data_IF_312615474446
#
_entry.id   IF_312615474446
#
_cell.length_a   1.000
_cell.length_b   1.000
_cell.length_c   1.000
_cell.angle_alpha   90.00
_cell.angle_beta   90.00
_cell.angle_gamma   90.00
#
_symmetry.space_group_name_H-M   'P 1'
#
loop_
_entity.id
_entity.type
_entity.pdbx_description
1 polymer ?
#
# COMPACT_ATOMS: atom_id res chain seq x y z
N UNK A 1 -3.79 21.66 -9.44
CA UNK A 1 -4.98 20.66 -10.18
C UNK A 1 -5.48 21.95 -10.94
N UNK A 2 -4.98 22.75 -11.52
CA UNK A 2 -6.33 24.06 -12.54
C UNK A 2 -6.31 22.65 -13.46
N UNK A 3 -6.04 22.28 -14.05
CA UNK A 3 -6.63 21.35 -15.39
C UNK A 3 -6.41 19.80 -15.31
N UNK A 4 -6.86 19.08 -15.42
CA UNK A 4 -6.46 17.62 -15.92
C UNK A 4 -6.96 17.04 -17.36
N UNK A 5 -5.33 16.25 -17.11
CA UNK A 5 -5.37 15.83 -18.97
C UNK A 5 -5.89 14.33 -18.64
N UNK A 6 -6.24 13.24 -19.77
CA UNK A 6 -6.43 11.86 -19.31
C UNK A 6 -5.24 11.44 -20.06
N UNK A 7 -4.15 10.70 -19.24
CA UNK A 7 -3.24 9.91 -19.73
C UNK A 7 -3.50 8.46 -20.36
N UNK A 8 -2.65 8.28 -21.46
CA UNK A 8 -2.54 6.79 -21.68
C UNK A 8 -2.29 6.13 -20.71
N UNK A 9 -2.55 4.78 -20.04
CA UNK A 9 -1.95 4.01 -19.30
C UNK A 9 -1.84 2.65 -20.33
N UNK A 10 -1.79 2.76 -21.42
CA UNK A 10 -1.66 0.88 -21.91
C UNK A 10 -2.25 -0.14 -21.30
N UNK A 11 -3.55 0.18 -20.67
CA UNK A 11 -4.30 -0.96 -19.90
C UNK A 11 -5.30 -0.46 -20.35
N UNK A 12 -6.41 -1.04 -19.95
CA UNK A 12 -8.02 -1.11 -20.25
C UNK A 12 -8.56 -1.40 -18.84
N UNK A 13 -8.01 -2.00 -17.97
CA UNK A 13 -8.24 -2.64 -16.50
C UNK A 13 -8.01 -1.39 -15.34
N UNK A 14 -8.80 -1.63 -14.17
CA UNK A 14 -8.78 -0.43 -13.35
C UNK A 14 -7.79 -0.81 -12.70
N UNK A 15 -7.25 0.88 -12.40
CA UNK A 15 -6.15 0.92 -11.27
C UNK A 15 -6.21 1.60 -10.20
N UNK A 16 -5.73 0.83 -9.20
CA UNK A 16 -6.14 1.16 -8.10
C UNK A 16 -5.33 2.18 -6.90
N UNK A 17 -4.52 2.51 -7.55
CA UNK A 17 -3.16 2.88 -7.08
C UNK A 17 -1.78 3.76 -8.13
N UNK A 18 -1.55 4.61 -7.35
CA UNK A 18 -0.53 5.72 -8.71
C UNK A 18 0.61 6.32 -7.68
N UNK A 19 1.39 6.43 -7.57
CA UNK A 19 2.54 6.87 -6.69
C UNK A 19 3.65 7.00 -7.55
N UNK A 20 4.62 8.51 -7.47
CA UNK A 20 5.33 9.62 -7.87
C UNK A 20 6.86 9.28 -7.01
N UNK A 21 8.19 8.72 -7.52
CA UNK A 21 9.26 8.99 -6.53
C UNK A 21 9.33 10.48 -6.89
N UNK A 22 9.47 11.07 -7.62
CA UNK A 22 9.76 12.59 -8.40
C UNK A 22 8.80 13.00 -8.87
N UNK A 23 9.10 13.52 -10.05
CA UNK A 23 8.20 14.45 -10.81
C UNK A 23 8.56 13.77 -12.53
N UNK A 24 9.31 12.41 -12.36
CA UNK A 24 9.74 11.92 -14.16
C UNK A 24 9.36 10.43 -13.58
N UNK A 25 9.39 10.10 -11.83
CA UNK A 25 8.79 8.03 -12.24
C UNK A 25 7.32 8.20 -11.56
N UNK A 26 7.17 7.18 -11.91
CA UNK A 26 5.17 6.88 -11.42
C UNK A 26 5.67 5.86 -12.08
N UNK A 27 4.86 5.03 -10.87
CA UNK A 27 3.98 3.48 -11.49
C UNK A 27 2.66 4.22 -11.19
N UNK A 28 2.00 3.03 -11.84
CA UNK A 28 0.22 2.03 -11.00
C UNK A 28 0.48 0.97 -11.20
N UNK A 29 -0.47 0.71 -10.38
CA UNK A 29 -1.28 -0.85 -10.07
C UNK A 29 -2.72 -0.91 -10.30
N UNK A 30 -2.67 -2.13 -10.53
CA UNK A 30 -4.66 -2.49 -10.77
C UNK A 30 -5.02 -3.89 -10.70
N UNK A 31 -6.12 -3.62 -11.01
CA UNK A 31 -6.68 -5.07 -11.60
C UNK A 31 -5.62 -6.15 -12.31
N UNK A 32 -6.00 -7.82 -12.11
CA UNK A 32 -5.15 -8.39 -13.19
C UNK A 32 -3.91 -8.87 -12.98
N UNK A 33 -3.55 -7.76 -11.74
CA UNK A 33 -1.99 -8.24 -11.49
C UNK A 33 -1.24 -6.58 -12.19
N UNK A 34 -2.02 -6.01 -13.01
CA UNK A 34 -1.27 -4.58 -14.31
C UNK A 34 -0.51 -4.00 -13.03
N UNK A 35 0.59 -3.68 -14.07
CA UNK A 35 1.73 -2.93 -12.87
C UNK A 35 1.87 -2.26 -14.74
N UNK A 36 2.14 -0.76 -14.29
CA UNK A 36 2.46 0.37 -15.51
C UNK A 36 3.39 0.95 -14.71
N UNK A 37 4.26 1.56 -16.07
CA UNK A 37 5.42 2.75 -14.69
C UNK A 37 6.03 3.82 -16.20
N UNK A 38 5.95 4.59 -15.48
CA UNK A 38 6.37 6.22 -16.30
C UNK A 38 7.93 6.60 -15.90
N UNK A 39 8.77 7.64 -16.50
CA UNK A 39 10.14 7.63 -16.57
C UNK A 39 10.19 9.11 -17.27
N UNK A 40 9.11 10.13 -17.94
CA UNK A 40 9.02 11.24 -18.10
C UNK A 40 7.39 11.86 -17.68
N UNK A 41 6.96 12.38 -16.43
CA UNK A 41 6.44 12.67 -15.97
C UNK A 41 4.56 12.19 -16.10
N UNK A 42 4.75 10.76 -16.51
CA UNK A 42 3.24 10.43 -16.75
C UNK A 42 3.45 11.09 -18.60
N UNK A 43 3.87 11.37 -19.22
CA UNK A 43 3.64 11.55 -20.46
C UNK A 43 3.58 9.68 -21.31
N UNK A 44 4.46 9.54 -21.03
CA UNK A 44 4.30 7.80 -21.71
C UNK A 44 3.99 6.81 -20.42
N UNK A 45 3.68 5.99 -20.34
CA UNK A 45 3.44 4.84 -19.47
C UNK A 45 3.52 3.69 -20.36
N UNK A 46 4.31 2.05 -19.62
CA UNK A 46 4.47 1.21 -20.54
C UNK A 46 4.44 0.44 -19.30
N UNK A 47 3.85 -0.61 -20.15
CA UNK A 47 3.71 -1.94 -19.30
C UNK A 47 5.08 -2.58 -18.67
N UNK A 48 5.04 -3.10 -17.29
CA UNK A 48 6.15 -3.82 -16.19
C UNK A 48 5.67 -5.17 -15.99
N UNK A 49 6.86 -6.05 -16.09
CA UNK A 49 6.31 -7.68 -15.53
C UNK A 49 5.76 -7.63 -13.80
N UNK A 50 4.55 -8.33 -13.76
CA UNK A 50 4.02 -8.32 -12.76
C UNK A 50 4.56 -9.31 -11.49
N UNK A 51 4.22 -8.85 -10.23
CA UNK A 51 5.02 -10.30 -9.44
C UNK A 51 3.72 -11.45 -9.41
N UNK A 52 2.41 -10.98 -9.80
CA UNK A 52 1.03 -11.89 -9.50
C UNK A 52 0.34 -11.67 -10.68
N UNK A 53 -0.60 -12.54 -11.11
CA UNK A 53 -1.38 -12.01 -11.55
C UNK A 53 -3.39 -11.77 -11.11
N UNK A 54 -3.06 -11.94 -9.40
CA UNK A 54 -4.28 -11.36 -8.68
C UNK A 54 -4.06 -9.52 -8.33
N UNK A 55 -5.16 -9.23 -8.38
CA UNK A 55 -5.42 -7.45 -8.12
C UNK A 55 -4.47 -7.07 -6.82
N UNK A 56 -3.61 -6.08 -7.37
CA UNK A 56 -2.60 -4.49 -6.80
C UNK A 56 -3.63 -4.02 -6.14
N UNK A 57 -3.52 -3.47 -4.97
CA UNK A 57 -4.44 -2.09 -4.58
C UNK A 57 -3.35 -0.97 -3.61
N UNK A 58 -2.33 -1.45 -3.32
CA UNK A 58 -1.26 -0.50 -2.67
C UNK A 58 0.10 -0.48 -3.30
N UNK A 59 0.77 0.72 -3.41
CA UNK A 59 1.81 0.97 -3.71
C UNK A 59 2.62 1.70 -2.95
N UNK A 60 4.40 1.79 -2.52
CA UNK A 60 5.08 2.55 -2.35
C UNK A 60 6.40 2.62 -2.39
N UNK A 61 7.05 3.79 -3.12
CA UNK A 61 8.45 4.26 -3.35
C UNK A 61 8.95 4.59 -2.00
N UNK A 62 10.13 3.72 -1.95
CA UNK A 62 11.48 4.18 -1.28
C UNK A 62 12.56 5.17 -1.69
N UNK A 63 12.65 4.51 -3.11
CA UNK A 63 13.53 4.73 -4.29
C UNK A 63 12.78 4.62 -5.58
N UNK A 64 13.48 5.45 -6.75
CA UNK A 64 13.44 5.06 -7.90
C UNK A 64 13.31 4.14 -8.33
N UNK A 65 14.18 2.87 -7.74
CA UNK A 65 14.50 1.48 -8.01
C UNK A 65 13.76 0.31 -6.92
N UNK A 66 13.55 0.91 -5.81
CA UNK A 66 12.34 0.23 -4.95
C UNK A 66 11.05 0.76 -4.42
N UNK A 67 9.97 -0.37 -5.07
CA UNK A 67 9.04 -0.33 -5.19
C UNK A 67 8.33 -1.49 -4.14
N UNK A 68 7.34 -1.32 -3.40
CA UNK A 68 6.22 -2.34 -2.97
C UNK A 68 5.59 -2.51 -3.26
N UNK A 69 4.58 -3.89 -3.62
CA UNK A 69 3.27 -3.83 -4.07
C UNK A 69 2.25 -5.07 -2.99
N UNK A 70 0.83 -4.33 -2.64
CA UNK A 70 0.74 -5.25 -1.92
C UNK A 70 -1.25 -5.01 -2.90
N UNK A 71 -1.73 -6.48 -2.10
CA UNK A 71 -3.29 -6.66 -2.84
C UNK A 71 -3.90 -7.68 -2.59
N UNK A 72 -4.12 -8.57 -3.20
CA UNK A 72 -5.67 -9.67 -2.90
C UNK A 72 -4.53 -11.54 -2.40
N UNK A 73 -3.33 -11.00 -2.98
CA UNK A 73 -2.65 -12.46 -2.51
C UNK A 73 -1.87 -12.51 -1.24
N UNK A 74 -1.93 -11.49 -0.44
CA UNK A 74 -1.62 -11.22 0.82
C UNK A 74 0.15 -11.73 1.27
N UNK A 75 0.59 -11.31 0.30
CA UNK A 75 1.82 -10.93 0.23
C UNK A 75 2.34 -9.64 -0.24
N UNK A 76 3.49 -9.25 0.04
CA UNK A 76 4.26 -7.98 -0.15
C UNK A 76 5.19 -8.10 -1.24
N UNK A 77 4.87 -8.02 -2.29
CA UNK A 77 5.85 -8.18 -3.45
C UNK A 77 6.89 -6.57 -3.27
N UNK A 78 8.17 -7.04 -3.30
CA UNK A 78 9.29 -5.65 -3.76
C UNK A 78 10.17 -5.99 -5.19
N UNK A 79 10.36 -5.09 -6.06
CA UNK A 79 11.04 -4.79 -6.86
C UNK A 79 12.17 -3.71 -6.54
N UNK A 80 13.41 -3.84 -6.88
CA UNK A 80 14.73 -3.21 -6.81
C UNK A 80 14.86 -3.11 -8.53
N UNK A 81 14.59 -3.32 -9.31
CA UNK A 81 15.22 -3.95 -10.65
C UNK A 81 14.28 -2.74 -11.99
N UNK A 82 13.43 -2.15 -11.36
CA UNK A 82 12.08 -1.48 -12.11
C UNK A 82 11.28 -3.14 -12.36
N UNK A 83 10.68 -3.76 -11.67
CA UNK A 83 9.45 -4.62 -12.10
C UNK A 83 9.83 -5.57 -12.90
N UNK A 84 11.59 -5.53 -13.50
CA UNK A 84 11.61 -6.82 -14.35
C UNK A 84 12.05 -8.19 -13.22
N UNK A 85 12.15 -7.90 -11.84
CA UNK A 85 11.89 -9.36 -11.14
C UNK A 85 11.83 -8.59 -9.85
N UNK A 86 10.74 -9.43 -9.42
CA UNK A 86 10.12 -9.42 -8.05
C UNK A 86 10.72 -10.55 -6.81
N UNK A 87 10.84 -9.53 -5.27
CA UNK A 87 10.35 -10.68 -4.41
C UNK A 87 9.32 -10.52 -3.63
N UNK A 88 9.24 -11.94 -3.07
CA UNK A 88 7.84 -12.17 -2.66
C UNK A 88 8.16 -11.98 -0.71
N UNK A 89 7.82 -11.61 -0.42
CA UNK A 89 7.81 -11.60 1.10
C UNK A 89 6.80 -12.07 1.74
N UNK A 90 6.70 -13.15 2.28
CA UNK A 90 5.50 -13.95 3.28
C UNK A 90 4.70 -12.88 4.13
N UNK A 91 3.63 -12.51 4.50
CA UNK A 91 3.37 -11.78 5.74
C UNK A 91 1.92 -12.64 6.10
N UNK A 92 2.05 -12.22 7.55
CA UNK A 92 0.89 -13.05 8.49
C UNK A 92 -0.79 -12.48 8.63
N UNK A 93 -0.77 -12.04 6.80
CA UNK A 93 -2.06 -11.91 6.70
C UNK A 93 -3.15 -12.72 6.42
N UNK A 94 -4.02 -12.62 6.58
CA UNK A 94 -5.18 -14.07 6.26
C UNK A 94 -5.91 -12.69 5.56
N UNK A 95 -6.17 -11.82 4.93
CA UNK A 95 -7.02 -11.14 4.36
C UNK A 95 -6.29 -9.91 3.25
N UNK A 96 -7.08 -9.81 2.58
CA UNK A 96 -6.55 -8.68 1.42
C UNK A 96 -5.75 -7.55 1.80
N UNK A 97 -4.96 -7.16 1.61
CA UNK A 97 -3.85 -5.95 1.85
C UNK A 97 -3.94 -4.39 0.91
N UNK A 98 -4.90 -3.29 1.38
CA UNK A 98 -4.88 -2.73 0.60
C UNK A 98 -4.18 -1.28 0.49
N UNK A 99 -3.20 -0.84 1.21
CA UNK A 99 -2.20 -0.47 1.40
C UNK A 99 -1.10 -0.54 2.13
N UNK A 100 0.19 -0.03 1.71
CA UNK A 100 1.39 0.05 1.86
C UNK A 100 2.31 1.19 2.30
N UNK A 101 2.74 1.53 3.38
CA UNK A 101 3.91 2.63 3.69
C UNK A 101 5.01 2.51 4.57
N UNK A 102 5.97 2.81 3.55
CA UNK A 102 7.17 2.30 4.11
C UNK A 102 8.06 3.86 5.06
N UNK A 103 7.96 4.42 6.80
CA UNK A 103 8.25 5.39 7.28
C UNK A 103 9.95 5.60 7.09
N UNK A 104 10.71 4.44 6.92
CA UNK A 104 12.35 4.44 6.78
C UNK A 104 12.55 3.19 6.46
N UNK A 105 13.98 3.13 6.55
CA UNK A 105 14.66 1.51 5.83
C UNK A 105 14.50 0.48 6.45
N UNK A 106 13.85 0.68 7.96
CA UNK A 106 13.07 -0.62 8.96
C UNK A 106 11.60 -1.02 8.97
N UNK A 107 11.51 0.24 9.14
CA UNK A 107 9.76 0.52 9.98
C UNK A 107 9.06 0.77 8.59
N UNK A 108 7.76 -0.02 8.85
CA UNK A 108 6.85 0.27 7.84
C UNK A 108 5.27 -0.19 8.16
N UNK A 109 4.13 -0.36 7.59
CA UNK A 109 2.55 -0.56 7.90
C UNK A 109 2.07 -0.71 6.67
N UNK A 110 1.60 -1.93 6.44
CA UNK A 110 0.32 -2.17 5.65
C UNK A 110 -0.84 -2.56 5.77
N UNK A 111 -2.41 -2.33 5.46
CA UNK A 111 -3.29 -2.13 6.19
C UNK A 111 -4.17 -3.15 5.15
N UNK A 112 -5.39 -3.48 5.49
CA UNK A 112 -6.35 -4.25 4.81
C UNK A 112 -7.71 -4.72 5.27
N UNK A 113 -8.01 -5.73 4.13
CA UNK A 113 -9.93 -6.08 5.11
C UNK A 113 -10.02 -6.70 6.54
N UNK A 114 -10.79 -6.91 7.52
CA UNK A 114 -10.60 -7.44 8.40
C UNK A 114 -10.12 -6.81 9.73
N UNK A 115 -10.00 -5.81 9.23
CA UNK A 115 -9.05 -4.79 10.04
C UNK A 115 -7.52 -4.74 10.52
N UNK A 116 -6.87 -5.62 9.15
CA UNK A 116 -5.33 -5.79 9.21
C UNK A 116 -4.75 -4.98 9.41
N UNK A 117 -3.84 -4.88 10.39
CA UNK A 117 -2.55 -4.14 10.53
C UNK A 117 -1.53 -5.00 10.39
N UNK A 118 -0.33 -4.64 9.95
CA UNK A 118 0.87 -5.42 9.50
C UNK A 118 1.95 -4.63 9.89
N UNK A 119 3.14 -4.97 10.65
CA UNK A 119 4.09 -4.10 10.62
C UNK A 119 5.27 -4.91 10.28
N UNK A 120 6.07 -3.93 9.82
CA UNK A 120 7.62 -4.35 9.42
C UNK A 120 8.10 -3.69 10.56
N UNK A 121 9.72 -4.49 10.47
CA UNK A 121 10.97 -3.59 11.44
C UNK A 121 11.87 -3.79 10.91
N UNK A 122 12.07 -4.44 9.43
CA UNK A 122 13.49 -5.34 8.91
C UNK A 122 13.15 -4.43 7.52
N UNK A 123 12.65 -3.25 7.39
CA UNK A 123 12.51 -2.88 6.19
C UNK A 123 11.69 -3.42 5.11
N UNK A 124 10.60 -4.12 5.21
CA UNK A 124 9.80 -4.79 4.35
C UNK A 124 10.23 -6.69 4.26
N UNK A 125 11.10 -6.98 4.85
CA UNK A 125 11.50 -8.32 4.75
C UNK A 125 10.68 -9.56 5.76
N UNK A 126 10.53 -9.26 6.80
CA UNK A 126 9.08 -9.62 7.35
C UNK A 126 7.82 -8.64 7.79
N UNK A 127 6.45 -9.32 7.47
CA UNK A 127 5.42 -8.71 8.21
C UNK A 127 4.66 -9.36 8.93
N UNK A 128 4.90 -8.62 10.42
CA UNK A 128 3.63 -8.98 11.55
C UNK A 128 2.65 -8.36 11.34
N UNK A 129 1.28 -9.38 11.87
CA UNK A 129 0.03 -8.73 12.47
C UNK A 129 0.14 -7.96 14.04
N UNK A 130 -0.21 -6.68 13.75
CA UNK A 130 -0.45 -6.21 15.09
C UNK A 130 -2.32 -6.48 15.71
N UNK A 131 -1.89 -6.67 16.63
CA UNK A 131 -3.41 -6.86 17.37
C UNK A 131 -4.34 -4.94 17.29
N UNK A 132 -4.81 -5.14 16.75
CA UNK A 132 -5.52 -3.94 16.49
C UNK A 132 -6.33 -3.62 17.97
N UNK A 133 -5.96 -3.37 18.80
CA UNK A 133 -6.37 -3.25 20.57
C UNK A 133 -7.82 -2.15 20.16
N UNK A 134 -8.64 -2.23 19.13
CA UNK A 134 -9.57 -1.51 19.22
C UNK A 134 -10.71 -2.27 19.73
N UNK A 135 -10.57 -2.24 21.67
CA UNK A 135 -11.51 -2.83 22.47
C UNK A 135 -13.29 -2.25 22.07
N UNK A 136 -13.55 -2.11 21.11
CA UNK A 136 -14.72 -1.38 20.54
C UNK A 136 -15.88 -2.33 20.89
N UNK A 137 -16.88 -1.49 20.54
CA UNK A 137 -18.32 -2.59 21.35
C UNK A 137 -18.60 -3.71 20.77
N UNK A 138 -19.24 -4.67 21.21
CA UNK A 138 -19.72 -6.03 21.12
C UNK A 138 -20.98 -6.20 19.97
N UNK A 139 -20.26 -6.93 19.24
CA UNK A 139 -21.03 -6.32 18.12
C UNK A 139 -20.87 -5.69 16.60
N UNK A 140 -19.49 -4.87 16.68
CA UNK A 140 -19.75 -4.27 15.28
C UNK A 140 -18.94 -5.14 14.20
N UNK A 141 -19.22 -5.12 13.52
CA UNK A 141 -18.82 -5.10 11.93
C UNK A 141 -17.46 -5.14 11.90
N UNK A 142 -16.30 -6.02 11.35
CA UNK A 142 -15.07 -5.56 11.06
C UNK A 142 -14.64 -4.36 9.98
N UNK A 143 -13.74 -3.40 10.06
CA UNK A 143 -13.43 -2.14 8.81
C UNK A 143 -12.69 -2.91 8.24
N UNK A 144 -12.86 -2.71 6.75
CA UNK A 144 -11.88 -2.22 6.35
C UNK A 144 -10.70 -1.52 5.80
N UNK A 145 -9.96 -1.71 6.03
CA UNK A 145 -9.08 -0.61 5.86
C UNK A 145 -8.48 -0.10 4.76
N UNK A 146 -8.48 1.40 4.10
CA UNK A 146 -8.47 1.07 3.03
C UNK A 146 -7.08 2.00 2.68
N UNK A 147 -6.38 2.76 3.73
CA UNK A 147 -5.25 3.83 3.44
C UNK A 147 -4.44 4.36 4.49
N UNK A 148 -3.24 4.31 4.70
CA UNK A 148 -2.65 4.25 5.81
C UNK A 148 -1.21 5.93 5.72
N UNK A 149 -1.07 6.66 6.15
CA UNK A 149 -0.62 7.91 6.36
C UNK A 149 0.22 8.17 7.39
N UNK A 150 1.31 8.47 7.42
CA UNK A 150 2.25 8.50 8.32
C UNK A 150 2.53 10.21 8.46
N UNK A 151 2.61 11.26 8.64
CA UNK A 151 3.46 12.39 8.59
C UNK A 151 4.64 12.74 9.46
N UNK A 152 4.46 11.84 10.50
CA UNK A 152 5.89 11.49 11.30
C UNK A 152 6.15 9.79 11.51
N UNK A 153 6.89 9.50 11.75
CA UNK A 153 7.51 8.13 12.11
C UNK A 153 6.66 7.82 13.30
N UNK A 154 5.53 8.47 14.32
CA UNK A 154 5.07 8.42 15.43
C UNK A 154 3.77 8.51 15.37
N UNK A 155 3.30 9.55 14.05
CA UNK A 155 1.98 9.91 14.78
C UNK A 155 1.64 9.43 13.11
N UNK A 156 0.56 8.92 12.80
CA UNK A 156 -0.25 7.97 11.93
C UNK A 156 -1.55 7.93 11.59
N UNK A 157 -2.63 8.29 10.71
CA UNK A 157 -3.62 7.43 10.95
C UNK A 157 -4.17 6.38 9.16
N UNK A 158 -5.50 5.94 9.92
CA UNK A 158 -5.91 4.62 8.88
C UNK A 158 -7.43 5.43 8.67
N UNK A 159 -7.64 5.48 7.43
CA UNK A 159 -9.10 5.38 7.13
C UNK A 159 -9.35 4.08 6.49
N UNK A 160 -10.99 4.11 6.82
CA UNK A 160 -11.20 2.84 6.27
C UNK A 160 -12.46 3.10 5.92
N UNK A 161 -13.61 2.00 5.75
CA UNK A 161 -15.07 1.76 5.82
C UNK A 161 -16.12 2.14 6.49
N UNK A 162 -17.28 2.65 6.28
CA UNK A 162 -18.12 3.46 7.49
C UNK A 162 -17.81 4.43 8.00
N UNK A 163 -16.87 4.99 7.08
CA UNK A 163 -16.07 6.82 7.54
C UNK A 163 -14.82 6.56 8.81
N UNK A 164 -14.59 4.96 8.86
CA UNK A 164 -13.95 5.31 9.75
C UNK A 164 -12.33 5.89 9.82
N UNK A 165 -12.10 6.35 10.87
CA UNK A 165 -10.70 6.85 11.22
C UNK A 165 -10.36 6.40 12.17
N UNK A 166 -8.94 5.85 12.38
CA UNK A 166 -8.25 5.63 13.63
C UNK A 166 -6.66 6.31 13.22
N UNK A 167 -6.02 6.64 14.57
CA UNK A 167 -5.05 7.72 14.86
C UNK A 167 -3.91 6.87 15.81
N UNK A 168 -2.98 6.70 15.59
CA UNK A 168 -1.94 6.55 16.23
C UNK A 168 -0.79 7.85 16.72
N UNK A 169 -0.12 7.76 18.12
CA UNK A 169 0.40 8.73 18.42
C UNK A 169 1.81 8.33 19.02
N UNK A 170 1.91 6.70 18.56
CA UNK A 170 3.13 5.49 19.73
C UNK A 170 3.32 5.03 18.41
N UNK A 171 3.69 5.14 17.44
CA UNK A 171 3.93 4.61 16.31
C UNK A 171 3.27 3.22 15.95
N UNK A 172 1.90 3.06 16.14
CA UNK A 172 1.17 2.01 15.51
C UNK A 172 1.37 0.83 16.36
N UNK A 173 1.71 1.28 17.70
CA UNK A 173 1.37 0.31 18.85
C UNK A 173 0.06 0.67 19.79
N UNK A 174 -0.52 1.65 19.45
CA UNK A 174 -1.66 1.42 19.94
C UNK A 174 -2.82 2.38 18.38
N UNK A 175 -3.44 1.79 18.47
CA UNK A 175 -4.44 2.86 17.32
C UNK A 175 -5.95 3.32 17.79
N UNK A 176 -6.12 4.02 18.13
CA UNK A 176 -7.54 4.88 18.65
C UNK A 176 -8.31 5.15 17.64
N UNK A 177 -9.64 4.65 17.33
CA UNK A 177 -10.96 5.10 16.46
C UNK A 177 -11.17 6.77 16.72
N UNK A 178 -11.30 7.77 16.32
CA UNK A 178 -11.72 8.88 15.73
C UNK A 178 -13.04 9.57 15.69
N UNK A 179 -13.67 9.98 16.77
CA UNK A 179 -15.11 10.25 16.54
C UNK A 179 -15.71 11.00 15.49
#
# INVERSE_FOLDING_TARGET
>A
GRTWEKQNGETTVDLFAVHFSDDEHGWAVGELGVAIATDNGGTHWRRVPSPTGAMLRGLHFRSRRKVWTVGESWNVFVTQTFGRTWETHSSTAEYPINDIVLLDNHNGYAVGDMETILRTKDGGVTWEAQNSWYQGEQGRLPVNFQRAVFPTSRIGWIAGTDGSIFKTGDAGNTWLRQE
#
